data_IF_826473413434
#
_entry.id   IF_826473413434
#
_cell.length_a   1.000
_cell.length_b   1.000
_cell.length_c   1.000
_cell.angle_alpha   90.00
_cell.angle_beta   90.00
_cell.angle_gamma   90.00
#
_symmetry.space_group_name_H-M   'P 1'
#
loop_
_entity.id
_entity.type
_entity.pdbx_description
1 polymer ?
#
# COMPACT_ATOMS: atom_id res chain seq x y z
N UNK A 1 30.14 14.41 -11.23
CA UNK A 1 29.55 12.67 -10.76
C UNK A 1 29.37 12.46 -9.48
N UNK A 2 28.51 13.82 -8.56
CA UNK A 2 27.12 13.58 -8.96
C UNK A 2 26.27 13.10 -7.82
N UNK A 3 26.24 12.72 -6.60
CA UNK A 3 25.62 12.32 -5.56
C UNK A 3 24.43 12.82 -5.00
N UNK A 4 23.15 12.68 -6.09
CA UNK A 4 21.74 13.48 -5.45
C UNK A 4 20.84 12.75 -5.20
N UNK A 5 21.39 11.56 -4.26
CA UNK A 5 20.67 10.63 -3.74
C UNK A 5 19.70 10.68 -1.59
N UNK A 6 20.81 11.65 -1.39
CA UNK A 6 20.53 12.06 0.02
C UNK A 6 19.25 13.23 0.18
N UNK A 7 18.85 14.01 -0.88
CA UNK A 7 18.02 15.34 -0.59
C UNK A 7 16.25 14.48 -0.81
N UNK A 8 16.26 13.34 -0.62
CA UNK A 8 14.75 12.77 -0.96
C UNK A 8 14.71 12.45 0.92
N UNK A 9 15.67 11.88 1.74
CA UNK A 9 14.96 11.75 3.04
C UNK A 9 15.23 12.62 4.05
N UNK A 10 15.42 13.66 3.98
CA UNK A 10 15.21 15.08 4.92
C UNK A 10 14.05 15.52 5.03
N UNK A 11 13.04 15.16 4.17
CA UNK A 11 11.77 16.41 4.65
C UNK A 11 10.49 15.91 5.02
N UNK A 12 10.76 15.41 6.18
CA UNK A 12 10.18 14.84 7.71
C UNK A 12 10.49 15.41 9.10
N UNK A 13 10.29 16.91 8.71
CA UNK A 13 9.65 17.65 10.16
C UNK A 13 9.83 18.76 9.77
N UNK A 14 8.70 20.00 9.55
CA UNK A 14 8.70 20.99 9.85
C UNK A 14 7.01 21.24 9.23
N UNK A 15 6.11 21.51 10.03
CA UNK A 15 5.05 22.40 9.47
C UNK A 15 5.22 23.32 10.08
N UNK A 16 4.78 24.39 9.48
CA UNK A 16 3.67 25.41 9.88
C UNK A 16 3.45 26.09 8.49
N UNK A 17 1.51 26.22 8.70
CA UNK A 17 0.82 26.42 8.26
C UNK A 17 0.61 26.73 6.85
N UNK A 18 0.10 25.95 5.58
CA UNK A 18 -0.96 26.80 4.91
C UNK A 18 -0.72 25.94 3.33
N UNK A 19 -0.05 24.57 3.50
CA UNK A 19 0.09 23.85 2.26
C UNK A 19 -0.67 22.91 1.69
N UNK A 20 -1.49 23.01 1.03
CA UNK A 20 -2.62 22.34 0.83
C UNK A 20 -2.46 20.96 0.42
N UNK A 21 -2.48 19.86 0.77
CA UNK A 21 -1.48 18.94 0.32
C UNK A 21 -2.17 18.68 -1.07
N UNK A 22 -1.30 17.86 -2.22
CA UNK A 22 -1.64 17.93 -3.45
C UNK A 22 -2.90 16.66 -3.57
N UNK A 23 -3.79 16.64 -4.48
CA UNK A 23 -4.93 15.93 -4.52
C UNK A 23 -3.94 14.40 -4.79
N UNK A 24 -5.03 13.29 -4.10
CA UNK A 24 -4.58 12.05 -3.86
C UNK A 24 -4.59 11.99 -5.43
N UNK A 25 -4.00 10.79 -6.10
CA UNK A 25 -3.87 10.48 -7.37
C UNK A 25 -4.99 9.65 -7.58
N UNK A 26 -5.29 9.73 -9.20
CA UNK A 26 -6.32 9.25 -9.15
C UNK A 26 -6.15 7.45 -9.09
N UNK A 27 -7.47 7.00 -8.83
CA UNK A 27 -7.61 5.96 -8.41
C UNK A 27 -6.87 4.87 -9.78
N UNK A 28 -6.30 3.85 -9.08
CA UNK A 28 -5.77 2.70 -10.59
C UNK A 28 -7.07 1.97 -10.83
N UNK A 29 -7.44 1.89 -12.20
CA UNK A 29 -8.00 0.75 -12.84
C UNK A 29 -7.66 -0.42 -12.63
N UNK A 30 -8.89 -1.40 -12.02
CA UNK A 30 -8.68 -2.46 -11.61
C UNK A 30 -8.97 -3.77 -12.39
N UNK A 31 -9.09 -3.60 -14.02
CA UNK A 31 -8.56 -4.45 -14.93
C UNK A 31 -7.15 -4.28 -15.06
N UNK A 32 -6.35 -3.42 -14.80
CA UNK A 32 -4.92 -3.74 -14.95
C UNK A 32 -4.20 -4.86 -14.15
N UNK A 33 -3.65 -5.30 -14.29
CA UNK A 33 -2.64 -6.71 -13.66
C UNK A 33 -2.33 -6.10 -12.82
N UNK A 34 -2.36 -7.33 -11.66
CA UNK A 34 -1.46 -6.33 -10.15
C UNK A 34 0.01 -6.47 -10.31
N UNK A 35 0.35 -5.24 -9.44
CA UNK A 35 1.37 -4.63 -9.18
C UNK A 35 2.27 -5.71 -8.71
N UNK A 36 3.37 -6.07 -8.52
CA UNK A 36 4.42 -6.70 -7.28
C UNK A 36 3.83 -6.45 -6.01
N UNK A 37 4.43 -5.47 -5.58
CA UNK A 37 3.30 -4.89 -4.20
C UNK A 37 1.82 -5.57 -4.01
N UNK A 38 1.18 -5.44 -4.61
CA UNK A 38 -0.23 -5.88 -4.19
C UNK A 38 0.21 -7.33 -4.45
N UNK A 39 0.83 -8.31 -5.39
CA UNK A 39 0.57 -9.79 -5.35
C UNK A 39 1.48 -10.10 -4.06
N UNK A 40 2.33 -9.57 -3.26
CA UNK A 40 3.24 -9.90 -2.41
C UNK A 40 2.18 -9.19 -0.91
N UNK A 41 1.47 -8.57 -1.30
CA UNK A 41 0.47 -8.34 0.41
C UNK A 41 -0.44 -9.55 0.27
N UNK A 42 -1.18 -9.76 -0.84
CA UNK A 42 -2.57 -10.39 -0.85
C UNK A 42 -1.49 -12.18 -0.54
N UNK A 43 -0.10 -12.54 -0.98
CA UNK A 43 0.08 -13.46 -0.23
C UNK A 43 0.66 -13.78 1.02
N UNK A 44 1.05 -12.56 1.74
CA UNK A 44 1.53 -12.55 2.98
C UNK A 44 0.28 -12.74 3.82
N UNK A 45 -0.21 -11.85 3.44
CA UNK A 45 -2.21 -11.94 4.45
C UNK A 45 -2.82 -13.00 4.25
N UNK A 46 -2.48 -13.99 3.02
CA UNK A 46 -3.46 -15.26 2.63
C UNK A 46 -3.30 -16.18 3.83
N UNK A 47 -1.66 -16.27 4.44
CA UNK A 47 -0.87 -17.60 5.02
C UNK A 47 -2.06 -17.74 6.47
N UNK A 48 -2.45 -16.74 7.01
CA UNK A 48 -3.45 -16.69 8.15
C UNK A 48 -4.98 -17.65 7.98
N UNK A 49 -5.45 -17.08 7.05
CA UNK A 49 -6.77 -17.33 6.19
C UNK A 49 -6.63 -18.93 5.74
N UNK A 50 -5.39 -19.43 5.18
CA UNK A 50 -4.99 -20.45 4.65
C UNK A 50 -5.46 -21.13 5.73
N UNK A 51 -4.83 -21.06 7.31
CA UNK A 51 -4.68 -22.20 8.27
C UNK A 51 -5.78 -22.37 8.91
N UNK A 52 -7.16 -21.29 8.33
CA UNK A 52 -7.96 -21.63 9.49
C UNK A 52 -9.37 -21.29 8.24
N UNK A 53 -9.29 -22.14 7.37
CA UNK A 53 -10.00 -21.66 5.90
C UNK A 53 -11.90 -22.00 6.00
N UNK A 54 -11.54 -23.12 6.87
CA UNK A 54 -13.22 -23.36 7.27
C UNK A 54 -14.13 -22.63 8.08
N UNK A 55 -13.36 -22.02 9.06
CA UNK A 55 -14.22 -21.19 10.01
C UNK A 55 -14.06 -19.27 9.55
N UNK A 56 -13.37 -19.52 8.81
CA UNK A 56 -12.65 -18.26 8.37
C UNK A 56 -14.20 -17.86 6.96
N UNK A 57 -14.37 -19.08 6.20
CA UNK A 57 -15.86 -19.21 4.78
C UNK A 57 -16.95 -19.04 5.72
N UNK A 58 -17.17 -19.86 7.03
CA UNK A 58 -18.21 -19.80 7.52
C UNK A 58 -18.65 -17.95 7.77
N UNK A 59 -17.45 -17.88 8.48
CA UNK A 59 -17.53 -15.88 9.02
C UNK A 59 -17.76 -14.80 7.57
N UNK A 60 -17.51 -15.63 6.42
CA UNK A 60 -17.50 -15.07 5.10
C UNK A 60 -18.73 -14.62 4.37
N UNK A 61 -19.60 -16.10 5.00
CA UNK A 61 -20.77 -16.14 3.76
C UNK A 61 -21.67 -16.14 5.21
N UNK A 62 -21.59 -15.93 6.37
CA UNK A 62 -22.59 -15.13 7.14
C UNK A 62 -23.36 -13.69 7.64
#
# INVERSE_FOLDING_TARGET
MGCELTKLASSTTQNPSGRESPPPPPATDSRLPLTARQKYTIIASWKAVARAMEPTGVYMFV
#
